data_IF_651713321431
#
_entry.id   IF_651713321431
#
_cell.length_a   1.000
_cell.length_b   1.000
_cell.length_c   1.000
_cell.angle_alpha   90.00
_cell.angle_beta   90.00
_cell.angle_gamma   90.00
#
_symmetry.space_group_name_H-M   'P 1'
#
loop_
_entity.id
_entity.type
_entity.pdbx_description
1 polymer ?
#
# COMPACT_ATOMS: atom_id res chain seq x y z
N UNK A 1 -15.31 -18.07 7.37
CA UNK A 1 -16.17 -16.74 7.50
C UNK A 1 -15.74 -16.18 9.32
N UNK A 2 -16.29 -17.06 10.31
CA UNK A 2 -15.95 -16.13 11.78
C UNK A 2 -14.51 -15.76 12.32
N UNK A 3 -13.24 -16.60 11.77
CA UNK A 3 -12.42 -15.71 11.85
C UNK A 3 -11.75 -14.36 11.50
N UNK A 4 -12.80 -14.26 9.83
CA UNK A 4 -12.39 -13.12 9.36
C UNK A 4 -13.04 -11.78 9.96
N UNK A 5 -14.14 -12.18 10.87
CA UNK A 5 -15.28 -11.13 10.96
C UNK A 5 -14.76 -10.98 12.40
N UNK A 6 -14.51 -11.90 13.27
CA UNK A 6 -13.21 -11.61 14.53
C UNK A 6 -11.93 -10.53 14.37
N UNK A 7 -11.18 -10.19 13.40
CA UNK A 7 -10.02 -9.98 12.99
C UNK A 7 -10.33 -8.62 12.12
N UNK A 8 -11.37 -8.66 11.87
CA UNK A 8 -11.89 -7.16 10.81
C UNK A 8 -12.24 -6.16 12.04
N UNK A 9 -13.41 -7.07 13.17
CA UNK A 9 -13.68 -6.54 14.31
C UNK A 9 -12.70 -6.07 14.96
N UNK A 10 -11.50 -6.67 15.34
CA UNK A 10 -10.63 -6.15 16.13
C UNK A 10 -9.48 -5.14 15.51
N UNK A 11 -9.29 -5.75 14.00
CA UNK A 11 -8.30 -4.66 13.63
C UNK A 11 -9.40 -3.01 13.72
N UNK A 12 -10.22 -2.99 13.16
CA UNK A 12 -11.21 -2.05 13.22
C UNK A 12 -11.22 -0.84 14.56
N UNK A 13 -11.30 -1.84 15.43
CA UNK A 13 -11.37 -1.22 16.93
C UNK A 13 -9.80 -0.91 17.29
N UNK A 14 -8.89 -1.34 17.26
CA UNK A 14 -7.29 -1.40 16.93
C UNK A 14 -6.96 0.04 16.22
N UNK A 15 -6.92 0.10 15.04
CA UNK A 15 -6.94 1.47 14.28
C UNK A 15 -7.55 2.86 14.74
N UNK A 16 -8.97 2.16 15.19
CA UNK A 16 -9.10 3.44 15.30
C UNK A 16 -8.99 4.18 16.98
N UNK A 17 -8.38 2.95 17.74
CA UNK A 17 -7.79 3.55 19.21
C UNK A 17 -6.27 3.79 18.25
N UNK A 18 -5.66 3.61 18.05
CA UNK A 18 -3.94 3.61 17.27
C UNK A 18 -4.16 5.16 16.77
N UNK A 19 -4.86 5.61 16.01
CA UNK A 19 -4.70 7.01 14.90
C UNK A 19 -5.06 8.03 15.88
N UNK A 20 -6.04 8.00 17.21
CA UNK A 20 -6.26 8.97 17.78
C UNK A 20 -5.48 9.19 19.34
N UNK A 21 -4.74 8.25 19.33
CA UNK A 21 -3.58 7.84 20.73
C UNK A 21 -1.97 7.71 20.23
N UNK A 22 -1.74 8.11 18.90
CA UNK A 22 -0.42 8.28 18.81
C UNK A 22 0.01 8.89 17.58
N UNK A 23 1.00 9.86 17.17
CA UNK A 23 0.89 10.86 15.91
C UNK A 23 1.03 9.75 14.58
N UNK A 24 0.27 10.56 13.56
CA UNK A 24 0.03 10.12 12.79
C UNK A 24 0.96 9.37 11.78
N UNK A 25 2.02 9.97 11.93
CA UNK A 25 3.43 9.80 10.77
C UNK A 25 4.00 8.23 11.62
N UNK A 26 3.57 8.05 12.53
CA UNK A 26 4.29 7.17 13.50
C UNK A 26 2.97 5.52 13.18
N UNK A 27 1.67 6.28 13.15
CA UNK A 27 1.06 5.12 12.92
C UNK A 27 1.11 4.28 11.33
N UNK A 28 1.48 5.22 10.51
CA UNK A 28 1.55 5.21 8.85
C UNK A 28 2.81 4.01 9.19
N UNK A 29 4.09 4.19 10.13
CA UNK A 29 5.09 3.13 10.02
C UNK A 29 4.80 2.17 10.35
N UNK A 30 3.92 1.97 11.93
CA UNK A 30 3.55 1.00 12.23
C UNK A 30 2.65 -0.20 11.03
N UNK A 31 1.46 0.30 10.66
CA UNK A 31 1.11 0.17 9.55
C UNK A 31 1.97 -0.50 8.22
N UNK A 32 3.34 0.11 7.58
CA UNK A 32 3.70 -0.29 6.38
C UNK A 32 4.86 -1.28 6.92
N UNK A 33 5.58 -0.92 8.15
CA UNK A 33 6.40 -2.32 8.80
C UNK A 33 5.95 -3.27 9.23
N UNK A 34 4.48 -3.26 9.62
CA UNK A 34 4.02 -4.72 9.91
C UNK A 34 3.64 -5.31 8.74
N UNK A 35 2.82 -4.14 7.82
CA UNK A 35 1.93 -4.76 6.26
C UNK A 35 3.28 -5.80 5.61
N UNK A 36 4.72 -4.68 5.41
CA UNK A 36 5.74 -5.45 4.62
C UNK A 36 6.31 -6.86 5.38
N UNK A 37 6.07 -7.25 6.56
CA UNK A 37 6.37 -8.28 7.23
C UNK A 37 5.39 -9.17 7.10
N UNK A 38 4.16 -9.05 7.10
CA UNK A 38 2.98 -9.73 6.90
C UNK A 38 3.24 -10.21 5.56
N UNK A 39 3.28 -9.34 4.60
CA UNK A 39 3.37 -9.79 3.35
C UNK A 39 3.79 -10.90 2.74
N UNK A 40 5.70 -10.56 3.06
CA UNK A 40 6.62 -11.55 2.57
C UNK A 40 6.09 -12.99 3.32
N UNK A 41 5.69 -12.61 4.70
CA UNK A 41 4.93 -14.03 5.51
C UNK A 41 4.20 -14.53 4.17
N UNK A 42 3.34 -14.02 3.95
CA UNK A 42 2.36 -14.31 2.97
C UNK A 42 2.45 -15.27 1.70
N UNK A 43 3.50 -14.35 1.47
CA UNK A 43 3.83 -14.66 -0.03
C UNK A 43 4.40 -15.95 0.20
N UNK A 44 5.48 -16.23 0.92
CA UNK A 44 5.90 -17.54 1.40
C UNK A 44 5.11 -18.62 1.75
N UNK A 45 3.81 -18.38 2.07
CA UNK A 45 2.26 -18.89 2.38
C UNK A 45 2.43 -19.66 3.72
N UNK A 46 3.31 -18.92 4.57
CA UNK A 46 3.23 -19.18 6.42
C UNK A 46 2.45 -19.00 6.89
N UNK A 47 1.43 -17.64 6.34
CA UNK A 47 0.25 -17.56 7.04
C UNK A 47 -0.75 -17.44 5.88
N UNK A 48 -2.28 -17.48 6.71
CA UNK A 48 -3.00 -17.52 5.53
C UNK A 48 -3.52 -15.81 5.06
N UNK A 49 -3.44 -15.17 4.05
CA UNK A 49 -4.03 -13.92 3.63
C UNK A 49 -4.98 -12.72 4.24
N UNK A 50 -6.04 -13.99 5.10
CA UNK A 50 -6.88 -13.16 5.65
C UNK A 50 -6.40 -12.46 7.01
N UNK A 51 -5.04 -12.75 7.36
CA UNK A 51 -3.93 -12.05 8.66
C UNK A 51 -4.08 -10.41 7.70
N UNK A 52 -3.15 -10.67 6.85
CA UNK A 52 -2.72 -9.46 6.31
C UNK A 52 -3.97 -8.58 6.08
N UNK A 53 -5.03 -9.43 5.31
CA UNK A 53 -5.66 -8.22 5.00
C UNK A 53 -6.80 -7.77 6.17
N UNK A 54 -7.00 -8.31 6.96
CA UNK A 54 -7.31 -7.73 8.13
C UNK A 54 -7.00 -6.91 9.22
N UNK A 55 -5.45 -6.88 8.43
CA UNK A 55 -4.41 -5.94 9.54
C UNK A 55 -4.79 -4.46 8.34
N UNK A 56 -4.32 -4.53 7.04
CA UNK A 56 -3.80 -3.46 6.30
C UNK A 56 -5.62 -2.82 6.02
N UNK A 57 -6.66 -3.77 5.80
CA UNK A 57 -7.74 -2.87 5.21
C UNK A 57 -8.65 -2.25 6.34
N UNK A 58 -8.26 -3.19 7.58
CA UNK A 58 -8.90 -1.81 8.75
C UNK A 58 -8.46 -0.73 8.61
N UNK A 59 -6.77 -0.48 8.52
CA UNK A 59 -5.88 0.64 8.32
C UNK A 59 -6.48 1.45 7.82
N UNK A 60 -6.91 0.82 6.09
CA UNK A 60 -7.04 1.73 5.65
C UNK A 60 -8.64 2.22 5.75
N UNK A 61 -9.33 1.66 5.99
CA UNK A 61 -10.63 2.13 6.34
C UNK A 61 -10.88 3.12 7.14
N UNK A 62 -9.91 3.02 8.37
CA UNK A 62 -10.06 4.10 9.53
C UNK A 62 -9.38 4.93 9.05
N UNK A 63 -8.28 5.22 8.04
CA UNK A 63 -7.19 6.37 7.79
C UNK A 63 -8.14 6.94 6.76
N UNK A 64 -8.55 6.35 5.88
CA UNK A 64 -9.83 6.90 4.59
C UNK A 64 -10.83 7.91 5.55
N UNK A 65 -11.50 7.80 6.52
CA UNK A 65 -12.34 8.76 7.39
C UNK A 65 -11.69 9.53 7.46
N UNK A 66 -10.53 10.27 8.17
CA UNK A 66 -9.46 10.81 8.64
C UNK A 66 -9.22 11.78 7.27
N UNK A 67 -8.81 11.31 5.99
CA UNK A 67 -8.43 11.93 5.29
C UNK A 67 -9.59 12.54 4.35
N UNK A 68 -10.59 11.92 4.85
CA UNK A 68 -11.85 12.64 3.79
C UNK A 68 -12.28 13.94 4.59
N UNK A 69 -12.42 13.68 6.12
CA UNK A 69 -11.99 15.10 7.00
C UNK A 69 -11.39 16.20 6.52
N UNK A 70 -9.98 15.27 6.42
CA UNK A 70 -9.41 16.75 5.71
C UNK A 70 -9.19 16.80 4.62
N UNK A 71 -9.93 16.65 3.55
CA UNK A 71 -9.86 16.92 2.07
C UNK A 71 -8.49 16.48 1.07
N UNK A 72 -7.96 15.56 1.79
CA UNK A 72 -6.94 15.30 1.11
C UNK A 72 -7.10 14.17 -0.29
N UNK A 73 -7.46 14.81 -1.24
CA UNK A 73 -7.97 14.06 -2.69
C UNK A 73 -6.59 13.23 -2.97
N UNK A 74 -5.83 13.54 -2.87
CA UNK A 74 -4.83 12.17 -3.59
C UNK A 74 -4.38 11.07 -2.61
N UNK A 75 -4.39 11.53 -1.63
CA UNK A 75 -4.17 9.92 -0.16
C UNK A 75 -5.81 9.29 -0.30
N UNK A 76 -6.73 10.00 -0.37
CA UNK A 76 -7.85 9.33 -0.60
C UNK A 76 -7.84 8.44 -1.96
N UNK A 77 -7.50 8.64 -2.77
CA UNK A 77 -7.74 7.88 -3.83
C UNK A 77 -6.69 6.65 -3.66
N UNK A 78 -5.47 7.33 -3.27
CA UNK A 78 -4.55 6.28 -3.03
C UNK A 78 -5.19 5.08 -2.13
N UNK A 79 -5.32 5.59 -0.62
CA UNK A 79 -6.15 4.16 0.26
C UNK A 79 -7.07 3.67 -0.48
N UNK A 80 -8.26 4.53 -1.72
CA UNK A 80 -9.35 3.48 -2.20
C UNK A 80 -8.51 2.77 -2.92
N UNK A 81 -8.02 2.98 -3.87
CA UNK A 81 -7.16 2.13 -4.78
C UNK A 81 -6.73 0.91 -3.55
N UNK A 82 -5.49 1.16 -2.83
CA UNK A 82 -5.20 0.03 -1.78
C UNK A 82 -6.17 -0.62 -1.28
N UNK A 83 -7.16 -0.31 -0.94
CA UNK A 83 -8.66 -1.00 -0.67
C UNK A 83 -9.14 -1.37 -2.01
N UNK A 84 -9.66 -1.49 -2.97
CA UNK A 84 -10.16 -1.68 -3.83
C UNK A 84 -9.28 -2.92 -4.68
N UNK A 85 -7.98 -2.78 -4.95
CA UNK A 85 -7.14 -3.62 -5.72
C UNK A 85 -6.98 -5.00 -4.62
N UNK A 86 -6.85 -5.32 -3.30
CA UNK A 86 -6.71 -6.43 -2.94
C UNK A 86 -8.49 -7.31 -2.59
N UNK A 87 -9.05 -6.04 -2.83
CA UNK A 87 -10.58 -7.05 -2.56
C UNK A 87 -11.14 -7.19 -3.95
N UNK A 88 -10.64 -6.43 -5.36
CA UNK A 88 -11.10 -7.06 -6.01
C UNK A 88 -10.44 -8.52 -6.69
N UNK A 89 -9.06 -8.65 -6.16
CA UNK A 89 -8.47 -9.90 -5.86
C UNK A 89 -8.69 -11.00 -5.57
N UNK A 90 -9.74 -10.78 -4.77
CA UNK A 90 -10.58 -11.93 -3.88
C UNK A 90 -11.15 -12.45 -4.78
N UNK A 91 -11.85 -11.76 -5.56
CA UNK A 91 -12.61 -12.60 -6.84
C UNK A 91 -12.17 -13.01 -8.12
N UNK A 92 -11.00 -13.05 -8.15
CA UNK A 92 -9.95 -13.54 -9.41
C UNK A 92 -8.78 -13.49 -9.12
N UNK A 93 -8.99 -14.80 -9.16
CA UNK A 93 -7.55 -15.72 -8.90
C UNK A 93 -6.17 -15.41 -9.95
N UNK A 94 -6.90 -15.36 -11.61
CA UNK A 94 -6.11 -15.00 -12.52
C UNK A 94 -4.74 -13.63 -12.49
N UNK A 95 -5.61 -12.96 -11.92
CA UNK A 95 -4.36 -12.25 -11.56
C UNK A 95 -2.90 -13.04 -11.51
N UNK A 96 -2.57 -14.03 -11.03
CA UNK A 96 -1.69 -14.98 -10.71
C UNK A 96 -1.03 -13.77 -9.52
N UNK A 97 -1.64 -12.47 -9.16
CA UNK A 97 -1.00 -12.40 -7.66
C UNK A 97 -1.83 -13.40 -7.02
N UNK A 98 -2.54 -14.49 -7.22
CA UNK A 98 -3.18 -16.12 -6.47
C UNK A 98 -4.45 -15.14 -5.22
N UNK A 99 -4.11 -16.32 -4.56
CA UNK A 99 -4.85 -15.90 -3.43
C UNK A 99 -4.46 -14.85 -2.21
N UNK A 100 -3.54 -14.08 -2.85
CA UNK A 100 -2.13 -13.30 -2.25
C UNK A 100 -1.85 -11.95 -3.13
N UNK A 101 -2.97 -11.55 -3.41
CA UNK A 101 -3.02 -9.91 -3.96
C UNK A 101 -2.97 -9.09 -3.07
N UNK A 102 -3.50 -9.20 -2.00
CA UNK A 102 -3.53 -8.10 -1.04
C UNK A 102 -1.93 -7.82 -0.50
N UNK A 103 -1.26 -9.64 -0.53
CA UNK A 103 0.53 -9.41 0.41
C UNK A 103 1.17 -8.45 -0.87
N UNK A 104 0.96 -9.18 -2.36
CA UNK A 104 1.70 -8.04 -3.36
C UNK A 104 1.92 -6.75 -3.31
N UNK A 105 0.61 -6.07 -3.10
CA UNK A 105 0.05 -4.19 -3.29
C UNK A 105 0.94 -4.04 -2.10
N UNK A 106 0.72 -5.14 -0.45
CA UNK A 106 1.25 -4.07 0.46
C UNK A 106 2.91 -4.40 0.43
N UNK A 107 3.44 -4.80 -0.01
CA UNK A 107 5.17 -5.20 -0.48
C UNK A 107 5.25 -3.48 -1.16
N UNK A 108 4.31 -2.74 -2.10
CA UNK A 108 4.61 -1.38 -2.18
C UNK A 108 4.77 0.08 -1.07
N UNK A 109 3.80 -0.78 0.03
CA UNK A 109 3.68 0.36 1.29
C UNK A 109 5.14 0.34 1.88
N UNK A 110 5.81 -0.66 1.99
CA UNK A 110 6.84 -0.18 3.13
C UNK A 110 8.06 1.03 2.11
N UNK A 111 7.96 1.74 1.46
CA UNK A 111 8.40 3.04 1.27
C UNK A 111 8.02 4.45 1.65
N UNK A 112 6.87 3.62 2.39
CA UNK A 112 6.35 4.35 2.99
C UNK A 112 7.30 5.04 4.56
N UNK A 113 7.34 3.64 5.29
CA UNK A 113 8.60 4.03 6.50
C UNK A 113 9.67 5.14 6.23
N UNK A 114 10.50 4.78 4.67
CA UNK A 114 11.04 5.71 4.20
C UNK A 114 10.69 7.14 3.97
N UNK A 115 9.45 7.50 3.53
CA UNK A 115 9.39 8.54 3.64
C UNK A 115 8.85 9.26 4.69
N UNK A 116 8.32 8.64 5.88
CA UNK A 116 8.43 9.14 6.61
C UNK A 116 9.24 9.31 8.06
N UNK A 117 10.26 8.58 7.28
CA UNK A 117 11.60 8.86 8.26
C UNK A 117 12.24 10.10 7.49
N UNK A 118 12.11 10.33 6.30
CA UNK A 118 12.56 11.71 5.37
C UNK A 118 11.48 12.95 6.09
N UNK A 119 10.50 12.70 5.97
CA UNK A 119 9.83 13.89 6.35
C UNK A 119 10.12 14.37 7.62
N UNK A 120 10.69 13.46 8.81
CA UNK A 120 11.23 14.34 10.23
C UNK A 120 12.71 14.25 9.95
N UNK A 121 13.18 13.89 9.03
CA UNK A 121 14.74 14.59 8.37
C UNK A 121 15.18 15.69 7.14
N UNK A 122 14.53 16.23 6.75
CA UNK A 122 14.38 16.46 5.76
C UNK A 122 15.56 17.48 4.94
N UNK A 123 16.43 17.20 6.50
CA UNK A 123 17.89 18.11 5.79
C UNK A 123 18.70 17.31 5.26
N UNK A 124 18.91 15.90 5.93
CA UNK A 124 19.40 14.40 5.89
C UNK A 124 19.46 13.79 4.03
N UNK A 125 20.58 14.20 3.08
CA UNK A 125 20.86 13.81 2.21
C UNK A 125 21.00 12.19 1.66
N UNK A 126 21.65 11.34 2.94
CA UNK A 126 21.53 9.74 2.62
C UNK A 126 20.02 9.39 2.60
N UNK A 127 19.13 9.99 3.78
CA UNK A 127 17.51 9.14 3.76
C UNK A 127 16.98 9.98 2.53
N UNK A 128 17.12 10.91 1.92
CA UNK A 128 16.42 11.44 0.98
C UNK A 128 16.67 10.55 -0.19
N UNK A 129 18.19 10.55 -0.53
CA UNK A 129 18.54 9.25 -1.62
C UNK A 129 18.21 7.99 -1.52
N UNK A 130 18.25 7.37 -0.04
CA UNK A 130 17.64 6.40 -0.23
C UNK A 130 16.36 6.39 -0.38
N UNK A 131 15.49 6.85 0.32
CA UNK A 131 13.99 7.16 -0.44
C UNK A 131 13.57 7.40 -1.78
N UNK A 132 14.51 7.87 -2.54
CA UNK A 132 14.15 7.53 -3.81
C UNK A 132 14.53 6.16 -4.48
N UNK A 133 15.70 5.48 -4.24
CA UNK A 133 15.79 4.31 -4.62
C UNK A 133 14.80 3.17 -3.80
N UNK A 134 14.24 3.14 -2.81
CA UNK A 134 13.57 2.53 -2.37
C UNK A 134 12.06 2.84 -3.09
N UNK A 135 11.76 4.27 -3.54
CA UNK A 135 10.69 4.30 -3.69
C UNK A 135 10.43 3.69 -5.16
N UNK A 136 11.82 4.24 -5.77
CA UNK A 136 11.45 3.55 -7.35
C UNK A 136 11.38 1.79 -7.50
N UNK A 137 12.44 1.10 -7.07
CA UNK A 137 12.22 -0.04 -6.99
C UNK A 137 10.39 -0.38 -6.16
N UNK A 138 10.54 0.03 -4.94
CA UNK A 138 8.93 -1.02 -4.33
C UNK A 138 7.68 -0.24 -5.59
N UNK A 139 7.76 0.68 -5.56
CA UNK A 139 6.26 1.45 -6.00
C UNK A 139 6.23 1.80 -7.32
N UNK A 140 7.81 1.60 -8.51
CA UNK A 140 8.00 2.33 -9.91
C UNK A 140 7.45 0.62 -10.83
N UNK A 141 9.22 -0.06 -10.58
CA UNK A 141 9.56 -1.12 -10.85
C UNK A 141 8.65 -2.10 -10.38
N UNK A 142 8.46 -2.53 -8.90
CA UNK A 142 7.68 -3.38 -9.28
C UNK A 142 6.34 -3.60 -9.26
N UNK A 143 5.59 -2.70 -9.14
CA UNK A 143 4.38 -2.04 -9.95
C UNK A 143 4.03 -2.41 -11.00
N UNK A 144 5.01 -2.19 -11.83
CA UNK A 144 5.38 -2.21 -13.76
C UNK A 144 5.03 -3.66 -13.56
N UNK A 145 6.30 -4.36 -12.89
CA UNK A 145 6.18 -5.93 -12.99
C UNK A 145 4.51 -6.27 -12.52
N UNK A 146 4.13 -6.33 -11.85
CA UNK A 146 2.57 -6.85 -11.14
C UNK A 146 2.08 -6.32 -12.44
N UNK A 147 1.80 -5.15 -13.42
CA UNK A 147 0.75 -4.72 -14.30
C UNK A 147 1.53 -5.82 -15.62
N UNK A 148 2.55 -6.05 -16.17
CA UNK A 148 3.05 -6.77 -17.01
C UNK A 148 2.42 -8.13 -16.85
N UNK A 149 2.61 -8.61 -15.43
CA UNK A 149 2.21 -10.17 -15.29
C UNK A 149 0.99 -10.12 -15.36
N UNK A 150 -0.59 -8.90 -14.83
CA UNK A 150 -1.56 -9.35 -15.07
C UNK A 150 -1.52 -9.02 -16.97
N UNK A 151 -1.17 -8.42 -17.43
CA UNK A 151 -1.44 -8.27 -18.94
C UNK A 151 -1.28 -10.17 -19.57
N UNK A 152 -0.24 -10.63 -19.20
CA UNK A 152 0.29 -12.22 -19.76
C UNK A 152 -1.00 -12.70 -19.04
N UNK A 153 -1.26 -12.90 -17.77
CA UNK A 153 -2.22 -13.72 -17.32
C UNK A 153 -3.33 -13.91 -17.92
N UNK A 154 -3.75 -12.39 -18.37
CA UNK A 154 -5.14 -12.07 -18.87
C UNK A 154 -6.63 -12.40 -18.09
N UNK A 155 -6.87 -11.22 -17.25
CA UNK A 155 -8.22 -11.77 -16.27
C UNK A 155 -9.03 -12.34 -16.88
N UNK A 156 -9.92 -13.19 -16.17
CA UNK A 156 -10.70 -14.01 -17.11
C UNK A 156 -12.35 -13.43 -16.76
N UNK A 157 -12.75 -12.20 -15.90
CA UNK A 157 -14.13 -12.13 -15.32
C UNK A 157 -13.68 -10.21 -15.48
N UNK A 158 -14.68 -9.79 -15.42
CA UNK A 158 -15.10 -8.46 -14.87
C UNK A 158 -14.48 -7.92 -13.75
N UNK A 159 -14.49 -8.20 -12.99
CA UNK A 159 -13.69 -8.03 -11.83
C UNK A 159 -12.19 -8.20 -11.53
N UNK A 160 -11.65 -8.76 -12.44
CA UNK A 160 -10.17 -8.83 -12.64
C UNK A 160 -9.59 -7.59 -13.69
N UNK A 161 -10.75 -7.56 -14.77
CA UNK A 161 -10.43 -6.57 -15.75
C UNK A 161 -10.30 -4.76 -14.77
N UNK A 162 -11.27 -4.85 -14.02
CA UNK A 162 -11.64 -3.76 -13.03
C UNK A 162 -10.32 -3.72 -11.94
N UNK A 163 -10.03 -4.80 -11.61
CA UNK A 163 -8.83 -4.68 -10.69
C UNK A 163 -7.02 -4.16 -11.38
N UNK A 164 -6.91 -4.61 -12.53
CA UNK A 164 -6.06 -4.11 -13.44
C UNK A 164 -6.06 -3.03 -13.76
N UNK A 165 -7.31 -2.31 -14.31
CA UNK A 165 -7.96 -0.90 -14.34
C UNK A 165 -6.89 -0.21 -13.21
N UNK A 166 -7.63 -0.41 -11.94
CA UNK A 166 -7.33 -0.08 -10.61
C UNK A 166 -6.18 0.32 -10.26
N UNK A 167 -5.03 -0.93 -10.56
CA UNK A 167 -3.77 -1.10 -10.38
C UNK A 167 -2.90 0.02 -11.20
N UNK A 168 -3.24 0.64 -12.66
CA UNK A 168 -2.61 1.25 -13.51
C UNK A 168 -2.97 2.71 -13.02
N UNK A 169 -4.24 2.96 -12.47
CA UNK A 169 -4.36 3.91 -12.02
C UNK A 169 -3.47 4.67 -10.85
N UNK A 170 -3.45 3.53 -9.94
CA UNK A 170 -2.86 3.69 -8.92
C UNK A 170 -0.90 3.92 -9.73
N UNK A 171 -0.54 2.96 -10.10
CA UNK A 171 0.99 2.94 -10.77
C UNK A 171 1.27 4.54 -11.63
N UNK A 172 0.26 4.83 -12.06
CA UNK A 172 0.02 6.58 -12.37
C UNK A 172 0.45 7.46 -11.33
N UNK A 173 -0.32 7.46 -10.39
CA UNK A 173 -0.74 7.86 -8.86
C UNK A 173 0.35 7.89 -8.46
N UNK A 174 1.93 6.84 -8.35
CA UNK A 174 2.97 6.49 -7.94
C UNK A 174 4.26 7.15 -9.09
N UNK A 175 4.43 7.22 -10.27
CA UNK A 175 4.88 8.27 -11.02
C UNK A 175 4.52 9.60 -10.78
N UNK A 176 3.56 9.99 -10.34
CA UNK A 176 3.20 11.50 -10.52
C UNK A 176 3.91 12.00 -9.07
N UNK A 177 4.05 11.11 -8.05
CA UNK A 177 4.40 10.83 -6.71
C UNK A 177 6.17 11.37 -6.69
N UNK A 178 6.39 10.41 -7.29
CA UNK A 178 7.88 10.02 -7.80
C UNK A 178 8.16 11.24 -8.15
N UNK A 179 8.18 12.13 -9.49
CA UNK A 179 8.24 13.28 -10.08
C UNK A 179 8.32 14.44 -9.03
N UNK A 180 7.43 14.48 -8.21
CA UNK A 180 6.97 15.39 -6.81
C UNK A 180 8.39 15.05 -5.88
N UNK A 181 8.92 13.86 -5.80
CA UNK A 181 9.98 13.39 -5.13
C UNK A 181 11.42 14.32 -5.75
N UNK A 182 11.60 13.72 -6.94
CA UNK A 182 12.71 14.60 -7.96
C UNK A 182 12.35 15.81 -8.25
N UNK A 183 11.42 16.84 -7.97
CA UNK A 183 11.80 17.91 -8.18
C UNK A 183 12.32 18.74 -6.64
N UNK A 184 12.53 17.55 -6.02
CA UNK A 184 13.00 18.43 -4.91
C UNK A 184 14.64 18.21 -4.63
N UNK A 185 15.11 17.30 -5.27
CA UNK A 185 16.22 16.90 -6.18
C UNK A 185 17.69 18.20 -5.84
N UNK A 186 17.44 19.27 -6.32
CA UNK A 186 18.11 20.57 -6.11
C UNK A 186 18.42 21.00 -4.62
N UNK A 187 17.31 20.38 -3.91
CA UNK A 187 18.12 20.59 -2.18
C UNK A 187 18.92 19.96 -1.58
N UNK A 188 19.75 18.65 -1.97
CA UNK A 188 20.44 17.78 -1.84
C UNK A 188 21.53 17.45 -2.62
N UNK A 189 21.39 18.30 -3.72
CA UNK A 189 22.76 18.06 -4.81
C UNK A 189 23.80 18.90 -4.30
N UNK A 190 23.83 19.44 -3.24
CA UNK A 190 25.17 19.94 -2.70
C UNK A 190 25.84 19.29 -1.73
#
# INVERSE_FOLDING_TARGET
MYPLIVFLGFGLLFWTIAIHSVPYEYISDIHAGISFVLSVITVLRLIPDYILFSWSMTYFMVDLIELIIQWDVTYIIHHTLSIIVPIAGLFDPVLTLGTNAGAYIMLIEYSTVILNHWQRNRNNKNIYFELLTVYFVNRIVYLTYLLYFSFISRPKNKYGYFAVSCLRILHVLMFVWFYKLLKKLPRYSD
#
